data_IF_230275032112
#
_entry.id   IF_230275032112
#
_cell.length_a   1.000
_cell.length_b   1.000
_cell.length_c   1.000
_cell.angle_alpha   90.00
_cell.angle_beta   90.00
_cell.angle_gamma   90.00
#
_symmetry.space_group_name_H-M   'P 1'
#
loop_
_entity.id
_entity.type
_entity.pdbx_description
1 polymer ?
#
# COMPACT_ATOMS: atom_id res chain seq x y z
N UNK A 1 54.79 -43.59 32.72
CA UNK A 1 53.50 -43.52 32.73
C UNK A 1 52.84 -42.31 32.99
N UNK A 2 52.88 -41.30 31.91
CA UNK A 2 51.38 -40.79 31.68
C UNK A 2 50.21 -40.53 32.10
N UNK A 3 49.48 -39.23 32.30
CA UNK A 3 50.05 -37.93 31.77
C UNK A 3 49.22 -36.79 31.86
N UNK A 4 49.37 -34.99 31.73
CA UNK A 4 48.80 -35.00 30.28
C UNK A 4 48.00 -33.75 31.39
N UNK A 5 48.11 -32.01 30.57
CA UNK A 5 47.66 -30.77 31.04
C UNK A 5 46.24 -31.01 30.84
N UNK A 6 45.64 -29.94 31.99
CA UNK A 6 44.44 -29.96 31.69
C UNK A 6 43.96 -27.92 32.14
N UNK A 7 44.62 -27.15 31.29
CA UNK A 7 43.58 -26.70 30.56
C UNK A 7 43.29 -25.49 31.23
N UNK A 8 43.32 -24.10 31.56
CA UNK A 8 42.26 -22.84 31.87
C UNK A 8 41.46 -22.92 30.47
N UNK A 9 39.92 -23.00 31.07
CA UNK A 9 38.85 -22.66 30.20
C UNK A 9 38.22 -20.91 30.98
N UNK A 10 39.12 -20.34 29.73
CA UNK A 10 38.62 -18.88 29.76
C UNK A 10 37.33 -19.18 29.16
N UNK A 11 36.19 -18.55 29.56
CA UNK A 11 34.58 -18.57 29.27
C UNK A 11 34.81 -17.55 27.94
N UNK A 12 34.12 -17.22 26.59
CA UNK A 12 34.51 -16.34 25.84
C UNK A 12 33.32 -15.33 26.37
N UNK A 13 33.56 -14.34 26.63
CA UNK A 13 32.93 -13.13 26.32
C UNK A 13 31.89 -13.08 25.49
N UNK A 14 30.27 -12.75 25.63
CA UNK A 14 29.86 -12.63 24.34
C UNK A 14 29.44 -11.32 24.20
N UNK A 15 30.40 -10.85 22.76
CA UNK A 15 29.86 -9.82 22.50
C UNK A 15 28.32 -9.22 21.89
N UNK A 16 27.54 -8.05 23.12
CA UNK A 16 26.87 -7.88 23.19
C UNK A 16 26.64 -6.90 22.03
N UNK A 17 26.40 -7.31 20.65
CA UNK A 17 25.65 -6.45 20.04
C UNK A 17 24.85 -5.68 20.51
N UNK A 18 25.67 -4.33 20.93
CA UNK A 18 24.64 -2.89 21.31
C UNK A 18 23.35 -2.73 20.13
N UNK A 19 22.80 -2.69 19.83
CA UNK A 19 22.07 -1.69 18.33
C UNK A 19 22.40 -0.40 19.10
N UNK A 20 21.58 0.28 17.74
CA UNK A 20 21.62 1.74 18.06
C UNK A 20 21.04 2.48 19.29
N UNK A 21 22.20 2.93 19.93
CA UNK A 21 21.91 3.51 20.97
C UNK A 21 20.63 4.49 21.00
N UNK A 22 19.78 4.69 22.21
CA UNK A 22 18.26 5.46 22.28
C UNK A 22 18.68 6.96 21.66
N UNK A 23 20.09 7.63 22.19
CA UNK A 23 20.44 8.73 21.62
C UNK A 23 20.81 9.31 20.15
N UNK A 24 21.42 7.73 19.53
CA UNK A 24 21.45 7.79 17.70
C UNK A 24 19.95 7.78 17.31
N UNK A 25 18.92 6.69 17.99
CA UNK A 25 17.25 7.06 17.59
C UNK A 25 17.05 8.63 17.35
N UNK A 26 17.03 9.26 18.40
CA UNK A 26 16.26 10.58 18.84
C UNK A 26 17.13 11.54 17.68
N UNK A 27 18.49 11.62 17.62
CA UNK A 27 18.80 12.23 16.67
C UNK A 27 18.44 12.03 15.42
N UNK A 28 18.35 10.58 14.49
CA UNK A 28 17.95 10.16 13.59
C UNK A 28 16.32 10.69 13.52
N UNK A 29 15.62 10.66 14.30
CA UNK A 29 14.21 11.07 14.48
C UNK A 29 14.23 12.75 14.59
N UNK A 30 14.83 13.20 14.64
CA UNK A 30 14.72 14.83 14.82
C UNK A 30 15.62 15.36 13.88
N UNK A 31 16.46 14.68 13.07
CA UNK A 31 16.82 15.25 11.47
C UNK A 31 15.81 14.72 10.87
N UNK A 32 14.59 13.71 10.76
CA UNK A 32 13.87 13.49 10.05
C UNK A 32 12.71 14.55 10.08
N UNK A 33 11.91 14.63 11.61
CA UNK A 33 11.21 15.41 11.71
C UNK A 33 11.56 16.74 10.87
N UNK A 34 12.69 17.24 11.05
CA UNK A 34 13.22 18.86 10.78
C UNK A 34 13.00 18.50 8.90
N UNK A 35 13.16 17.67 8.42
CA UNK A 35 13.21 16.94 6.75
C UNK A 35 11.86 17.50 6.75
N UNK A 36 11.07 16.50 7.00
CA UNK A 36 9.41 16.63 6.73
C UNK A 36 9.00 18.46 7.36
N UNK A 37 9.18 19.08 8.14
CA UNK A 37 8.70 20.31 8.47
C UNK A 37 9.24 21.26 6.95
N UNK A 38 10.08 21.05 6.51
CA UNK A 38 10.72 21.97 5.28
C UNK A 38 9.67 21.68 4.45
N UNK A 39 9.41 20.37 4.23
CA UNK A 39 8.76 19.76 2.87
C UNK A 39 7.14 20.17 3.25
N UNK A 40 6.91 20.27 4.48
CA UNK A 40 5.39 20.65 4.55
C UNK A 40 5.42 22.37 4.55
N UNK A 41 6.16 22.91 4.85
CA UNK A 41 6.06 24.65 4.86
C UNK A 41 6.48 24.91 2.71
N UNK A 42 7.39 23.59 2.24
CA UNK A 42 6.80 24.14 0.57
C UNK A 42 5.95 23.63 -0.14
N UNK A 43 5.24 22.92 0.41
CA UNK A 43 4.04 22.40 -0.16
C UNK A 43 2.89 23.35 0.21
N UNK A 44 2.97 23.84 1.37
CA UNK A 44 2.71 24.86 1.45
C UNK A 44 1.93 25.95 0.69
N UNK A 45 3.53 26.44 0.31
CA UNK A 45 3.89 27.62 -0.33
C UNK A 45 3.32 27.36 -1.73
N UNK A 46 3.69 26.19 -2.00
CA UNK A 46 3.13 26.09 -3.55
C UNK A 46 1.64 25.91 -3.99
N UNK A 47 0.28 25.70 -2.84
CA UNK A 47 -0.81 25.96 -2.65
C UNK A 47 -0.98 26.93 -2.46
N UNK A 48 -0.05 27.54 -1.77
CA UNK A 48 -0.69 29.13 -1.82
C UNK A 48 -0.14 29.75 -3.24
N UNK A 49 0.50 29.40 -3.47
CA UNK A 49 1.06 30.09 -5.17
C UNK A 49 -0.04 29.65 -6.61
N UNK A 50 -1.14 28.65 -6.03
CA UNK A 50 -2.03 28.26 -7.21
C UNK A 50 -3.03 29.80 -6.88
N UNK A 51 -3.24 30.51 -7.84
CA UNK A 51 -4.40 31.01 -7.77
C UNK A 51 -6.07 30.08 -7.73
N UNK A 52 -6.72 30.36 -6.78
CA UNK A 52 -7.93 29.84 -6.86
C UNK A 52 -8.63 30.48 -8.08
N UNK A 53 -9.12 29.30 -8.76
CA UNK A 53 -9.92 30.11 -10.52
C UNK A 53 -11.46 29.67 -9.46
N UNK A 54 -11.69 31.02 -9.18
CA UNK A 54 -12.84 31.53 -9.07
C UNK A 54 -14.35 31.63 -9.83
N UNK A 55 -14.76 30.52 -9.49
CA UNK A 55 -15.73 30.27 -11.02
C UNK A 55 -17.21 31.56 -10.14
N UNK A 56 -17.29 32.12 -10.80
CA UNK A 56 -18.37 32.97 -10.84
C UNK A 56 -19.18 34.05 -12.05
N UNK A 57 -20.30 33.73 -12.15
CA UNK A 57 -20.74 33.94 -13.72
C UNK A 57 -21.28 33.26 -14.57
N UNK A 58 -22.55 32.90 -15.02
CA UNK A 58 -24.03 33.23 -14.84
C UNK A 58 -24.71 33.58 -16.19
N UNK A 59 -26.05 32.47 -16.35
CA UNK A 59 -26.91 33.36 -16.91
C UNK A 59 -27.08 32.70 -18.55
N UNK A 60 -28.41 31.75 -18.69
CA UNK A 60 -29.01 32.16 -19.60
C UNK A 60 -29.43 31.74 -21.34
N UNK A 61 -30.02 31.51 -22.10
CA UNK A 61 -30.51 31.08 -23.52
C UNK A 61 -29.55 29.79 -23.97
N UNK A 62 -30.47 28.98 -24.50
CA UNK A 62 -31.77 29.02 -25.16
C UNK A 62 -31.34 28.68 -27.05
N UNK A 63 -32.01 27.44 -27.07
CA UNK A 63 -32.17 27.66 -28.69
C UNK A 63 -31.33 26.49 -29.61
N UNK A 64 -32.09 25.31 -30.36
CA UNK A 64 -31.48 24.44 -30.84
C UNK A 64 -31.34 25.07 -32.94
N UNK A 65 -30.75 24.18 -33.29
CA UNK A 65 -31.03 23.64 -34.57
C UNK A 65 -29.61 23.38 -35.21
N UNK A 66 -29.64 22.02 -35.00
CA UNK A 66 -29.75 21.35 -36.76
C UNK A 66 -28.65 21.64 -37.38
N UNK A 67 -27.65 20.93 -38.60
CA UNK A 67 -27.39 20.20 -39.90
C UNK A 67 -26.74 19.58 -39.81
N UNK A 68 -26.83 18.71 -40.23
CA UNK A 68 -26.07 17.94 -40.62
C UNK A 68 -25.64 18.11 -42.27
N UNK A 69 -25.13 17.81 -43.09
CA UNK A 69 -24.27 16.65 -44.17
C UNK A 69 -23.16 16.34 -44.08
N UNK A 70 -22.80 15.35 -43.87
CA UNK A 70 -21.54 14.91 -44.62
C UNK A 70 -22.11 14.26 -46.10
N UNK A 71 -20.83 14.56 -47.06
CA UNK A 71 -20.29 13.28 -47.17
C UNK A 71 -18.40 13.33 -47.76
N UNK A 72 -17.69 13.08 -47.75
CA UNK A 72 -17.60 11.40 -47.74
C UNK A 72 -16.22 10.92 -49.02
N UNK A 73 -15.35 10.69 -48.22
CA UNK A 73 -14.39 9.79 -48.91
C UNK A 73 -13.45 10.70 -49.62
N UNK A 74 -12.29 10.65 -48.92
CA UNK A 74 -11.00 11.22 -49.40
C UNK A 74 -9.35 10.94 -48.82
N UNK A 75 -8.77 9.49 -49.10
CA UNK A 75 -7.57 9.25 -48.33
C UNK A 75 -6.39 10.01 -49.24
N UNK A 76 -5.60 10.67 -47.90
CA UNK A 76 -4.17 11.08 -48.32
C UNK A 76 -3.49 10.60 -47.51
N UNK A 77 -2.43 10.25 -47.38
CA UNK A 77 -1.10 9.63 -46.53
C UNK A 77 0.12 10.78 -46.95
N UNK A 78 0.59 11.72 -46.37
CA UNK A 78 1.79 12.06 -46.68
C UNK A 78 1.55 13.23 -45.42
N UNK A 79 3.00 13.37 -44.57
CA UNK A 79 3.39 13.33 -42.99
C UNK A 79 3.53 15.20 -42.75
N UNK A 80 3.42 15.92 -42.10
CA UNK A 80 4.03 16.53 -41.08
C UNK A 80 3.64 16.43 -39.51
N UNK A 81 4.95 16.81 -39.02
CA UNK A 81 4.80 16.84 -37.43
C UNK A 81 3.92 18.10 -36.96
N UNK A 82 2.82 18.01 -35.85
CA UNK A 82 2.87 18.99 -34.97
C UNK A 82 2.01 18.75 -34.07
N UNK A 83 2.23 19.11 -32.69
CA UNK A 83 1.97 18.52 -31.78
C UNK A 83 0.42 18.31 -31.28
N UNK A 84 0.39 17.24 -30.77
CA UNK A 84 -1.17 16.83 -30.48
C UNK A 84 -0.71 17.32 -28.93
N UNK A 85 -1.93 17.77 -27.83
CA UNK A 85 -1.97 17.90 -26.71
C UNK A 85 -2.58 16.40 -26.16
N UNK A 86 -1.57 15.78 -25.81
CA UNK A 86 -1.88 14.39 -25.23
C UNK A 86 -2.85 14.67 -23.61
N UNK A 87 -3.55 15.28 -23.92
CA UNK A 87 -4.61 15.26 -22.64
C UNK A 87 -5.85 13.88 -23.04
N UNK A 88 -5.29 12.94 -22.59
CA UNK A 88 -6.49 11.69 -22.34
C UNK A 88 -6.33 11.29 -21.11
N UNK A 89 -6.19 11.90 -20.23
CA UNK A 89 -6.70 10.68 -19.34
C UNK A 89 -8.11 10.74 -19.06
N UNK A 90 -8.76 9.46 -19.36
CA UNK A 90 -9.35 8.43 -17.72
C UNK A 90 -9.36 7.34 -18.13
N UNK A 91 -8.58 6.67 -17.47
CA UNK A 91 -8.51 5.24 -17.40
C UNK A 91 -8.08 5.77 -15.28
N UNK A 92 -9.16 5.30 -14.79
CA UNK A 92 -8.84 5.14 -13.40
C UNK A 92 -7.81 4.15 -13.17
N UNK A 93 -6.88 4.49 -12.99
CA UNK A 93 -5.78 3.32 -12.47
C UNK A 93 -5.78 2.48 -11.11
N UNK A 94 -6.43 1.51 -11.11
CA UNK A 94 -6.65 0.62 -10.10
C UNK A 94 -5.23 1.00 -9.07
N UNK A 95 -4.93 1.71 -7.72
CA UNK A 95 -4.14 1.44 -7.24
C UNK A 95 -3.48 0.03 -6.89
N UNK A 96 -2.75 -0.65 -6.35
CA UNK A 96 -2.41 -1.21 -5.39
C UNK A 96 -1.44 -1.01 -4.29
N UNK A 97 -1.98 -1.68 -3.26
CA UNK A 97 -1.14 -1.57 -1.96
C UNK A 97 -0.88 -2.97 -1.45
N UNK A 98 0.38 -3.00 -1.07
CA UNK A 98 0.74 -4.28 0.17
C UNK A 98 0.96 -3.92 1.89
N UNK A 99 -0.13 -4.64 2.56
CA UNK A 99 -0.23 -4.21 3.76
C UNK A 99 0.27 -5.49 4.77
N UNK A 100 0.80 -5.06 5.90
CA UNK A 100 1.38 -6.16 6.94
C UNK A 100 0.28 -6.39 7.91
N UNK A 101 0.95 -7.08 8.84
CA UNK A 101 0.26 -7.34 10.13
C UNK A 101 -1.11 -6.28 10.26
N UNK A 102 -2.01 -6.93 10.49
CA UNK A 102 -3.45 -5.81 11.19
C UNK A 102 -2.99 -5.59 12.63
N UNK A 103 -3.70 -4.62 13.25
CA UNK A 103 -3.76 -4.62 14.83
C UNK A 103 -5.13 -5.54 14.97
N UNK A 104 -5.22 -5.72 16.56
CA UNK A 104 -6.22 -6.41 16.77
C UNK A 104 -7.70 -5.46 16.57
N UNK A 105 -7.95 -4.32 16.20
CA UNK A 105 -9.14 -3.63 15.92
C UNK A 105 -9.17 -3.99 14.47
N UNK A 106 -8.38 -4.54 13.61
CA UNK A 106 -8.22 -4.94 12.14
C UNK A 106 -7.82 -3.50 11.85
N UNK A 107 -7.04 -2.74 11.89
CA UNK A 107 -6.39 -1.64 11.42
C UNK A 107 -5.28 -2.16 10.73
N UNK A 108 -4.83 -1.52 9.39
CA UNK A 108 -3.73 -1.57 8.96
C UNK A 108 -2.93 -0.76 8.65
N UNK A 109 -1.42 -0.21 9.66
CA UNK A 109 -0.77 0.88 9.65
C UNK A 109 0.41 0.66 8.83
N UNK A 110 0.44 -0.23 8.52
CA UNK A 110 1.55 -0.40 7.68
C UNK A 110 1.65 -1.11 6.40
N UNK A 111 1.46 -0.14 4.90
CA UNK A 111 1.40 -0.49 3.98
C UNK A 111 2.15 0.03 3.02
N UNK A 112 2.80 -0.48 1.27
CA UNK A 112 3.78 0.05 0.59
C UNK A 112 3.04 -0.54 -0.46
N UNK A 113 3.58 0.59 -1.56
CA UNK A 113 3.57 -0.05 -3.26
C UNK A 113 3.93 -0.98 -3.98
N UNK A 114 5.11 -1.70 -3.12
CA UNK A 114 6.04 -2.52 -3.62
C UNK A 114 5.96 -4.04 -2.40
N UNK A 115 5.60 -4.99 -2.99
CA UNK A 115 5.82 -6.03 -1.91
C UNK A 115 7.20 -5.95 -0.69
N UNK A 116 7.06 -6.75 0.20
CA UNK A 116 7.49 -6.51 1.32
C UNK A 116 7.69 -7.83 1.95
N UNK A 117 8.75 -9.16 1.55
CA UNK A 117 9.30 -10.10 1.69
C UNK A 117 9.63 -10.18 3.24
N UNK A 118 8.47 -11.18 3.76
CA UNK A 118 8.30 -11.42 5.51
C UNK A 118 7.76 -10.31 6.20
N UNK A 119 6.88 -9.64 5.13
CA UNK A 119 6.06 -8.29 6.00
C UNK A 119 4.75 -8.11 5.30
N UNK A 120 4.74 -8.24 4.17
CA UNK A 120 3.36 -8.38 3.45
C UNK A 120 2.53 -9.52 3.48
N UNK A 121 1.72 -9.44 3.65
CA UNK A 121 0.80 -10.50 4.16
C UNK A 121 -0.42 -10.18 3.35
N UNK A 122 -1.46 -9.12 2.39
CA UNK A 122 -2.15 -9.00 2.23
C UNK A 122 -2.14 -7.67 0.95
N UNK A 123 -3.18 -8.14 0.19
CA UNK A 123 -2.91 -6.84 -1.14
C UNK A 123 -4.36 -6.15 -1.28
N UNK A 124 -4.22 -5.02 -1.20
CA UNK A 124 -5.73 -4.11 -1.18
C UNK A 124 -5.33 -3.33 -2.70
N UNK A 125 -6.54 -3.19 -3.29
CA UNK A 125 -6.80 -2.72 -4.34
C UNK A 125 -7.80 -1.98 -4.15
N UNK A 126 -8.04 -0.48 -4.67
CA UNK A 126 -8.82 0.77 -4.63
C UNK A 126 -8.49 1.63 -5.89
N UNK A 127 -9.71 2.19 -5.94
CA UNK A 127 -9.82 3.02 -7.46
C UNK A 127 -9.94 4.74 -7.07
N UNK A 128 -10.56 4.47 -5.90
CA UNK A 128 -10.63 5.93 -5.63
C UNK A 128 -9.65 6.34 -4.08
N UNK A 129 -8.85 5.56 -3.65
CA UNK A 129 -7.83 6.00 -2.84
C UNK A 129 -8.45 6.01 -1.67
N UNK A 130 -10.13 5.64 -1.41
CA UNK A 130 -10.62 5.72 -0.28
C UNK A 130 -11.48 4.59 0.64
N UNK A 131 -11.88 3.89 -0.48
CA UNK A 131 -11.86 2.08 -0.45
C UNK A 131 -11.50 1.08 -1.34
N UNK A 132 -11.02 0.62 -0.49
CA UNK A 132 -10.87 -0.96 -1.21
C UNK A 132 -10.98 -2.15 -0.88
N UNK A 133 -10.87 -3.15 -1.68
CA UNK A 133 -10.95 -4.36 -1.26
C UNK A 133 -9.57 -4.66 -1.17
N UNK A 134 -9.55 -5.80 0.02
CA UNK A 134 -8.15 -6.56 0.18
C UNK A 134 -8.37 -8.49 0.32
N UNK A 135 -7.52 -9.17 -0.60
CA UNK A 135 -7.10 -9.64 -0.21
C UNK A 135 -5.53 -11.16 0.54
N UNK A 136 -6.42 -12.18 1.35
CA UNK A 136 -5.08 -12.69 1.65
C UNK A 136 -4.13 -13.22 0.90
N UNK A 137 -2.26 -12.85 0.58
CA UNK A 137 -1.61 -13.48 -0.56
C UNK A 137 -1.39 -14.67 -0.68
N UNK A 138 -1.41 -14.85 -1.71
CA UNK A 138 -1.33 -16.88 -1.91
C UNK A 138 0.82 -16.64 -1.82
N UNK A 139 1.48 -16.52 -1.41
CA UNK A 139 2.50 -16.53 -1.73
C UNK A 139 3.00 -17.24 -0.41
N UNK A 140 4.34 -18.25 -0.83
CA UNK A 140 5.01 -18.56 0.03
C UNK A 140 5.36 -18.02 1.78
N UNK A 141 5.78 -16.06 1.20
CA UNK A 141 6.42 -15.59 2.19
C UNK A 141 5.22 -14.99 3.31
N UNK A 142 4.31 -14.53 1.82
CA UNK A 142 2.49 -14.29 2.92
C UNK A 142 2.38 -15.24 4.05
N UNK A 143 2.27 -16.69 3.30
CA UNK A 143 1.69 -17.92 4.03
C UNK A 143 2.44 -18.24 5.09
N UNK A 144 3.91 -18.30 5.37
CA UNK A 144 4.74 -18.15 6.33
C UNK A 144 4.65 -17.01 6.92
N UNK A 145 4.67 -16.17 6.78
CA UNK A 145 4.42 -14.82 7.57
C UNK A 145 2.80 -14.88 8.30
N UNK A 146 1.83 -15.06 7.73
CA UNK A 146 0.25 -15.63 8.25
C UNK A 146 0.67 -16.62 9.12
N UNK A 147 1.22 -17.79 9.20
CA UNK A 147 1.25 -19.08 10.10
C UNK A 147 2.01 -18.89 11.05
N UNK A 148 2.58 -17.72 11.67
CA UNK A 148 3.21 -17.07 13.25
C UNK A 148 2.57 -17.41 13.97
N UNK A 149 1.22 -16.36 13.43
CA UNK A 149 -0.01 -15.91 14.50
C UNK A 149 -1.41 -15.88 14.09
N UNK A 150 -1.69 -16.85 13.03
CA UNK A 150 -3.07 -17.37 12.63
C UNK A 150 -4.36 -16.04 13.50
N UNK A 151 -3.98 -16.07 14.76
CA UNK A 151 -4.73 -15.39 16.10
C UNK A 151 -4.72 -14.24 15.73
N UNK A 152 -3.51 -13.63 15.72
CA UNK A 152 -2.89 -12.19 15.30
C UNK A 152 -2.78 -11.58 13.70
N UNK A 153 -2.36 -11.90 12.94
CA UNK A 153 -2.45 -11.69 12.00
C UNK A 153 -3.57 -11.56 10.46
N UNK A 154 -4.44 -12.51 11.10
CA UNK A 154 -5.61 -12.86 10.51
C UNK A 154 -6.64 -12.95 10.82
N UNK A 155 -7.02 -13.69 11.92
CA UNK A 155 -8.59 -13.10 12.47
C UNK A 155 -9.15 -11.90 12.89
N UNK A 156 -8.41 -10.69 13.40
CA UNK A 156 -8.75 -9.62 13.20
C UNK A 156 -9.23 -9.50 11.77
N UNK A 157 -9.01 -9.32 10.54
CA UNK A 157 -9.87 -8.63 9.70
C UNK A 157 -10.02 -9.89 8.67
N UNK A 158 -9.72 -11.13 8.98
CA UNK A 158 -10.03 -12.16 8.15
C UNK A 158 -11.46 -13.31 8.96
N UNK A 159 -12.13 -13.69 8.48
CA UNK A 159 -12.85 -15.25 9.06
C UNK A 159 -12.21 -16.39 8.30
N UNK A 160 -11.77 -17.03 9.13
CA UNK A 160 -11.21 -18.47 8.12
C UNK A 160 -12.01 -19.65 8.68
N UNK A 161 -12.49 -20.00 7.17
CA UNK A 161 -13.25 -21.39 6.77
C UNK A 161 -12.41 -22.91 6.78
N UNK A 162 -12.70 -23.92 7.21
CA UNK A 162 -12.21 -24.97 7.52
C UNK A 162 -11.20 -24.91 8.24
N UNK A 163 -10.40 -26.07 8.47
CA UNK A 163 -9.52 -26.68 9.57
C UNK A 163 -8.10 -25.98 9.14
N UNK A 164 -7.63 -25.12 9.83
CA UNK A 164 -6.28 -24.26 10.04
C UNK A 164 -5.25 -25.03 10.58
N UNK A 165 -5.32 -25.91 11.04
CA UNK A 165 -4.42 -27.00 12.13
C UNK A 165 -3.48 -27.74 11.31
N UNK A 166 -3.06 -28.02 9.82
CA UNK A 166 -1.94 -27.98 9.35
C UNK A 166 -1.57 -27.13 8.58
N UNK A 167 -0.28 -27.24 7.82
CA UNK A 167 0.52 -26.18 7.16
C UNK A 167 0.19 -26.21 6.42
N UNK A 168 -0.41 -25.12 5.95
CA UNK A 168 -1.10 -25.36 4.13
C UNK A 168 -0.18 -24.41 3.51
N UNK A 169 -0.69 -24.67 2.43
CA UNK A 169 0.86 -24.28 0.99
C UNK A 169 -0.36 -23.79 0.12
N UNK A 170 -1.50 -23.34 0.63
CA UNK A 170 -2.19 -22.23 -0.46
C UNK A 170 -3.15 -21.84 0.76
N UNK A 171 -3.46 -20.61 0.04
CA UNK A 171 -4.34 -19.45 0.48
C UNK A 171 -5.48 -19.02 -0.80
N UNK A 172 -6.68 -19.73 0.04
CA UNK A 172 -7.92 -19.20 -1.63
C UNK A 172 -8.80 -18.40 -0.29
N UNK A 173 -8.96 -16.88 -0.81
CA UNK A 173 -9.62 -15.72 -0.81
C UNK A 173 -11.21 -16.06 -1.07
N UNK A 174 -12.02 -16.46 -0.28
CA UNK A 174 -13.29 -16.90 -0.81
C UNK A 174 -13.88 -15.64 -1.26
N UNK A 175 -14.19 -14.75 -0.35
CA UNK A 175 -14.81 -13.15 -0.37
C UNK A 175 -13.66 -12.38 0.18
N UNK A 176 -13.35 -10.82 -0.79
CA UNK A 176 -12.46 -9.70 -0.53
C UNK A 176 -13.05 -9.11 0.45
N UNK A 177 -12.38 -8.67 1.31
CA UNK A 177 -12.32 -8.14 2.46
C UNK A 177 -12.28 -6.63 2.08
N UNK A 178 -13.24 -5.70 3.15
CA UNK A 178 -13.45 -3.83 2.66
C UNK A 178 -12.51 -3.36 3.67
N UNK A 179 -11.79 -2.31 3.08
CA UNK A 179 -11.21 -1.39 3.71
C UNK A 179 -11.42 0.19 3.34
N UNK A 180 -11.16 1.30 4.82
CA UNK A 180 -11.59 2.18 4.19
C UNK A 180 -10.39 3.22 4.70
N UNK A 181 -9.67 4.01 4.00
CA UNK A 181 -8.59 4.64 4.44
C UNK A 181 -9.25 6.02 5.17
N UNK A 182 -8.81 6.10 6.49
CA UNK A 182 -8.95 7.34 7.32
C UNK A 182 -7.99 7.78 8.22
N UNK A 183 -7.48 8.78 8.29
CA UNK A 183 -6.66 9.06 9.13
C UNK A 183 -4.94 8.41 8.89
N UNK A 184 -4.84 8.01 7.91
CA UNK A 184 -3.48 7.90 7.43
C UNK A 184 -3.65 6.38 7.60
N UNK A 185 -4.73 5.37 7.92
CA UNK A 185 -4.70 4.27 8.01
C UNK A 185 -5.85 3.16 7.35
N UNK A 186 -5.42 2.02 6.91
CA UNK A 186 -6.43 1.39 6.38
C UNK A 186 -7.33 0.83 7.48
N UNK A 187 -8.84 0.81 7.72
CA UNK A 187 -9.58 0.77 8.69
C UNK A 187 -10.52 -0.84 7.82
N UNK A 188 -10.15 -1.71 8.38
CA UNK A 188 -11.18 -2.85 7.77
C UNK A 188 -13.17 -2.79 8.48
N UNK A 189 -13.89 -2.66 7.60
CA UNK A 189 -15.11 -2.25 7.36
C UNK A 189 -15.52 -3.79 7.11
N UNK A 190 -14.99 -4.46 6.40
CA UNK A 190 -15.82 -6.00 6.04
C UNK A 190 -14.44 -7.09 6.30
N UNK A 191 -14.63 -7.74 6.86
CA UNK A 191 -13.76 -9.16 7.00
C UNK A 191 -13.80 -9.78 5.61
N UNK A 192 -12.41 -10.13 5.10
CA UNK A 192 -12.35 -11.04 4.03
C UNK A 192 -12.72 -12.46 4.59
N UNK A 193 -13.42 -13.14 3.86
CA UNK A 193 -13.50 -14.86 4.22
C UNK A 193 -12.29 -15.41 3.47
N UNK A 194 -11.77 -17.05 4.17
CA UNK A 194 -10.36 -17.20 3.22
C UNK A 194 -10.31 -18.86 3.90
N UNK A 195 -9.85 -19.37 3.09
CA UNK A 195 -9.63 -20.80 3.45
C UNK A 195 -8.14 -21.37 3.12
N UNK A 196 -7.78 -21.86 4.59
CA UNK A 196 -5.78 -22.64 4.27
C UNK A 196 -6.30 -24.08 3.68
N UNK A 197 -5.13 -24.26 2.82
CA UNK A 197 -5.27 -25.38 2.07
C UNK A 197 -3.76 -26.18 1.86
#
# INVERSE_FOLDING_TARGET
MMGFFGKKETAPEEEIQQGPSATELITKLEKRVKILERRVTALEEQLASQPAATEEGGTEAAAAEQSQPSPGIGINMDGLSEVAPVAIHPATAEARYYLGAPSVDGVFANFSVQEQIGKSIYQLTTQDGVNGTFILMDTADAIASAMISISQFIKPVCKVNGNSHTMPHHIITEEEGVATFEAGVWRVTRKAVVRFE
#
